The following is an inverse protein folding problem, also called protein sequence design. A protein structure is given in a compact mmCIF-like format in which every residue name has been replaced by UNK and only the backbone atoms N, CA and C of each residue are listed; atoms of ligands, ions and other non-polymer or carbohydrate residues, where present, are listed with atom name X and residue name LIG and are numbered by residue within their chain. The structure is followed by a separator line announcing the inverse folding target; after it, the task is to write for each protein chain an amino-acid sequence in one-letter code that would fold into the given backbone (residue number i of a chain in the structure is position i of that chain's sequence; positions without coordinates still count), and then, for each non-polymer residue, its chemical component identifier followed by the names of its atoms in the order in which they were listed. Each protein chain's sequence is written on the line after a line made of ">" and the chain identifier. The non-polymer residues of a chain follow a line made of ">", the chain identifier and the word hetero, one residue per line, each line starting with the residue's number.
data_IF_623033846432
#
_entry.id   IF_623033846432
#
_cell.length_a   1.000
_cell.length_b   1.000
_cell.length_c   1.000
_cell.angle_alpha   90.00
_cell.angle_beta   90.00
_cell.angle_gamma   90.00
#
_symmetry.space_group_name_H-M   'P 1'
#
loop_
_entity.id
_entity.type
_entity.pdbx_description
1 polymer ?
#
# COMPACT_ATOMS: atom_id res chain seq x y z
N UNK A 1 -13.71 -11.55 -6.18
CA UNK A 1 -12.44 -11.30 -5.21
C UNK A 1 -12.69 -9.49 -4.45
N UNK A 2 -13.12 -10.02 -3.02
CA UNK A 2 -13.37 -9.03 -2.18
C UNK A 2 -12.29 -7.98 -1.46
N UNK A 3 -12.93 -7.03 -2.15
CA UNK A 3 -12.01 -5.41 -1.49
C UNK A 3 -12.17 -5.47 0.26
N UNK A 4 -13.14 -6.32 0.89
CA UNK A 4 -13.22 -5.96 2.28
C UNK A 4 -11.81 -6.75 3.01
N UNK A 5 -11.39 -8.10 2.13
CA UNK A 5 -10.28 -8.36 2.12
C UNK A 5 -8.61 -7.74 2.48
N UNK A 6 -8.97 -6.86 1.54
CA UNK A 6 -8.04 -5.77 1.13
C UNK A 6 -7.80 -4.98 2.90
N UNK A 7 -8.87 -4.53 2.86
CA UNK A 7 -9.47 -3.42 4.04
C UNK A 7 -8.45 -4.32 5.43
N UNK A 8 -9.01 -5.38 5.55
CA UNK A 8 -8.62 -6.55 6.65
C UNK A 8 -7.31 -5.97 6.86
N UNK A 9 -6.53 -6.48 5.70
CA UNK A 9 -5.08 -6.67 5.47
C UNK A 9 -4.35 -5.16 5.99
N UNK A 10 -4.44 -4.14 5.44
CA UNK A 10 -4.22 -2.95 5.57
C UNK A 10 -4.06 -2.20 7.16
N UNK A 11 -5.29 -2.79 7.46
CA UNK A 11 -6.00 -2.68 9.14
C UNK A 11 -5.15 -3.37 10.08
N UNK A 12 -4.92 -4.71 9.79
CA UNK A 12 -3.84 -5.43 10.61
C UNK A 12 -1.96 -4.86 10.26
N UNK A 13 -2.15 -4.44 9.11
CA UNK A 13 -0.80 -4.22 9.08
C UNK A 13 -0.54 -2.43 10.03
N UNK A 14 -1.92 -2.26 10.34
CA UNK A 14 -1.74 -0.95 10.99
C UNK A 14 -1.91 -0.67 12.36
N UNK A 15 -2.22 -1.62 12.72
CA UNK A 15 -2.93 -1.81 14.14
C UNK A 15 -2.98 -3.29 14.88
N UNK A 16 -2.40 -3.99 14.34
CA UNK A 16 -1.91 -5.68 14.28
C UNK A 16 -0.83 -5.76 14.99
N UNK A 17 -0.58 -7.01 16.16
CA UNK A 17 0.78 -7.19 16.89
C UNK A 17 1.75 -7.69 15.64
N UNK A 18 2.49 -7.45 15.97
CA UNK A 18 3.96 -7.64 15.45
C UNK A 18 3.58 -9.15 14.46
N UNK A 19 3.21 -10.45 14.92
CA UNK A 19 2.89 -11.50 14.05
C UNK A 19 1.71 -11.39 12.91
N UNK A 20 0.17 -10.34 13.24
CA UNK A 20 -0.22 -10.22 12.81
C UNK A 20 0.03 -9.21 11.20
N UNK A 21 0.90 -8.39 11.65
CA UNK A 21 1.37 -7.57 10.77
C UNK A 21 2.24 -8.49 9.78
N UNK A 22 3.13 -9.29 10.16
CA UNK A 22 3.94 -10.52 9.16
C UNK A 22 2.86 -11.08 8.57
N UNK A 23 1.98 -11.40 8.66
CA UNK A 23 0.80 -12.40 8.09
C UNK A 23 0.16 -11.53 6.86
N UNK A 24 -0.28 -10.27 7.40
CA UNK A 24 -0.91 -9.53 6.49
C UNK A 24 -0.19 -8.85 5.13
N UNK A 25 1.62 -8.81 5.91
CA UNK A 25 2.17 -8.31 4.55
C UNK A 25 2.08 -9.34 3.97
N UNK A 26 2.37 -10.69 4.34
CA UNK A 26 2.31 -11.92 3.11
C UNK A 26 0.99 -12.21 2.64
N UNK A 27 -0.20 -11.64 3.15
CA UNK A 27 -1.29 -12.16 2.55
C UNK A 27 -1.55 -10.95 1.69
N UNK A 28 -0.98 -9.64 1.79
CA UNK A 28 -0.86 -8.39 0.70
C UNK A 28 -0.43 -8.85 -0.78
N UNK A 29 0.91 -9.73 -0.33
CA UNK A 29 1.94 -9.98 -1.80
C UNK A 29 0.99 -10.98 -2.63
N UNK A 30 0.56 -12.05 -1.75
CA UNK A 30 -0.29 -13.10 -2.06
C UNK A 30 -2.05 -12.40 -2.88
N UNK A 31 -2.28 -11.31 -2.45
CA UNK A 31 -3.70 -10.80 -2.87
C UNK A 31 -3.61 -10.10 -4.42
N UNK A 32 -4.22 -11.09 -4.84
CA UNK A 32 -4.73 -10.57 -6.41
C UNK A 32 -5.76 -9.15 -6.54
N UNK A 33 -4.76 -8.25 -7.15
CA UNK A 33 -5.47 -7.35 -7.46
C UNK A 33 -5.88 -6.79 -8.49
N UNK A 34 -7.71 -6.54 -8.13
CA UNK A 34 -8.51 -5.88 -9.33
C UNK A 34 -8.72 -4.22 -9.49
N UNK A 35 -9.21 -3.83 -10.13
CA UNK A 35 -8.98 -2.25 -10.27
C UNK A 35 -9.53 -1.48 -8.64
N UNK A 36 -10.88 -1.80 -8.27
CA UNK A 36 -10.92 -1.26 -7.17
C UNK A 36 -9.89 -2.10 -5.77
N UNK A 37 -9.44 -2.89 -5.74
CA UNK A 37 -7.89 -3.15 -4.72
C UNK A 37 -7.08 -2.50 -4.90
N UNK A 38 -6.70 -1.74 -6.51
CA UNK A 38 -6.07 -1.01 -6.89
C UNK A 38 -6.22 0.68 -6.39
N UNK A 39 -7.26 1.43 -6.72
CA UNK A 39 -7.73 2.28 -6.15
C UNK A 39 -7.61 2.52 -4.93
N UNK A 40 -7.61 1.22 -3.98
CA UNK A 40 -7.66 1.13 -2.62
C UNK A 40 -6.27 1.74 -2.26
N UNK A 41 -5.48 0.70 -3.12
CA UNK A 41 -3.97 0.89 -2.86
C UNK A 41 -2.75 2.21 -3.02
N UNK A 42 -3.55 2.65 -4.07
CA UNK A 42 -3.06 4.19 -4.85
C UNK A 42 -3.36 5.33 -4.15
N UNK A 43 -4.70 4.96 -3.47
CA UNK A 43 -5.41 6.26 -3.10
C UNK A 43 -6.43 6.37 -1.35
N UNK A 44 -5.99 4.94 -0.72
CA UNK A 44 -6.76 5.11 0.43
C UNK A 44 -5.30 4.74 1.13
N UNK A 45 -4.65 3.23 1.26
CA UNK A 45 -3.65 3.28 1.62
C UNK A 45 -2.46 4.02 2.07
N UNK A 46 -2.10 5.05 1.08
CA UNK A 46 -1.07 6.14 1.38
C UNK A 46 -1.32 7.33 2.84
N UNK A 47 -2.59 7.14 2.83
CA UNK A 47 -3.64 8.46 3.34
C UNK A 47 -3.73 8.06 4.78
N UNK A 48 -3.44 6.51 5.11
CA UNK A 48 -3.23 6.08 6.63
C UNK A 48 -2.43 6.76 7.61
N UNK A 49 -1.52 7.11 6.34
CA UNK A 49 0.13 7.90 7.63
C UNK A 49 0.68 7.21 8.35
N UNK A 50 0.95 5.19 7.74
CA UNK A 50 1.28 4.44 8.29
C UNK A 50 2.18 4.04 7.53
N UNK A 51 3.59 3.64 8.34
CA UNK A 51 4.83 3.45 7.71
C UNK A 51 4.80 2.19 6.73
N UNK A 52 4.22 0.90 8.03
CA UNK A 52 4.32 -0.53 7.47
C UNK A 52 3.03 -0.54 6.33
N UNK A 53 1.65 0.29 6.36
CA UNK A 53 1.29 -0.03 5.41
C UNK A 53 1.71 0.66 4.14
N UNK A 54 2.23 1.90 4.39
CA UNK A 54 3.03 2.29 2.67
C UNK A 54 3.98 1.24 2.50
N UNK A 55 4.82 0.48 3.39
CA UNK A 55 6.02 0.21 2.82
C UNK A 55 5.59 -1.49 1.60
N UNK A 56 4.45 -2.24 2.28
CA UNK A 56 3.28 -2.78 2.33
C UNK A 56 2.93 -2.99 0.46
N UNK A 57 2.80 -1.60 0.52
CA UNK A 57 2.00 -1.27 -0.87
C UNK A 57 3.48 -0.74 -1.14
N UNK A 58 4.23 -0.49 -1.45
CA UNK A 58 5.43 0.08 -2.17
C UNK A 58 6.37 -1.16 -2.58
N UNK A 59 5.84 -2.50 -1.91
CA UNK A 59 6.34 -4.04 -2.30
C UNK A 59 5.28 -4.64 -3.36
N UNK A 60 3.99 -4.00 -2.85
CA UNK A 60 2.84 -4.56 -3.98
C UNK A 60 3.00 -4.12 -5.32
N UNK A 61 2.95 -2.78 -5.49
CA UNK A 61 2.43 -2.23 -6.31
C UNK A 61 3.57 -2.72 -7.76
N UNK A 62 4.27 -2.82 -8.01
CA UNK A 62 6.03 -3.13 -8.83
C UNK A 62 5.23 -4.73 -9.48
N UNK A 63 4.40 -5.43 -8.97
CA UNK A 63 3.76 -6.57 -9.56
C UNK A 63 2.49 -6.20 -10.13
N UNK A 64 2.06 -4.98 -9.90
CA UNK A 64 0.35 -4.65 -10.90
C UNK A 64 0.60 -4.09 -12.06
N UNK A 65 -0.16 -4.45 -13.17
CA UNK A 65 0.02 -3.53 -14.12
C UNK A 65 -0.73 -2.33 -13.60
N UNK A 66 -0.18 -1.08 -13.88
CA UNK A 66 -0.36 0.21 -13.85
C UNK A 66 -0.54 0.94 -14.99
N UNK A 67 -1.98 1.54 -15.36
CA UNK A 67 -2.10 2.51 -16.44
C UNK A 67 -1.38 3.84 -16.35
N UNK A 68 -1.42 4.90 -17.43
CA UNK A 68 -0.72 6.26 -17.12
C UNK A 68 -1.68 6.77 -15.80
N UNK A 69 -3.19 6.89 -15.49
CA UNK A 69 -3.85 7.17 -14.14
C UNK A 69 -3.66 6.77 -13.35
N UNK A 70 -3.45 5.43 -12.79
CA UNK A 70 -2.31 4.98 -11.61
C UNK A 70 -1.00 5.19 -11.85
N UNK A 71 -0.33 5.79 -12.34
CA UNK A 71 0.87 6.56 -12.49
C UNK A 71 0.99 7.71 -11.55
N UNK A 72 0.00 8.14 -11.97
CA UNK A 72 -0.19 9.47 -11.44
C UNK A 72 -0.96 9.22 -10.37
N UNK A 73 -1.48 8.94 -9.63
CA UNK A 73 -1.72 8.54 -8.20
C UNK A 73 -1.04 7.56 -7.57
N UNK A 74 -0.02 6.77 -8.06
CA UNK A 74 1.33 6.73 -7.22
C UNK A 74 1.98 7.68 -6.96
N UNK A 75 2.36 8.55 -8.06
CA UNK A 75 3.60 9.86 -7.99
C UNK A 75 2.80 10.60 -6.73
N UNK A 76 1.55 10.82 -6.60
CA UNK A 76 0.67 11.79 -5.74
C UNK A 76 0.82 11.42 -4.47
N UNK A 77 1.08 10.00 -4.25
CA UNK A 77 1.00 9.21 -2.68
C UNK A 77 2.57 9.22 -2.33
N UNK A 78 3.34 9.09 -3.38
CA UNK A 78 4.88 9.35 -2.82
C UNK A 78 5.17 10.70 -2.56
N UNK A 79 4.85 11.40 -3.20
CA UNK A 79 4.73 13.03 -3.18
C UNK A 79 4.69 13.46 -1.71
N UNK A 80 3.26 12.83 -1.39
CA UNK A 80 2.56 12.72 -0.05
C UNK A 80 3.46 12.56 1.07
N UNK A 81 4.09 11.21 1.30
CA UNK A 81 5.00 10.84 2.04
C UNK A 81 6.24 11.36 1.94
N UNK A 82 6.87 11.72 0.54
CA UNK A 82 7.87 12.39 0.73
C UNK A 82 7.71 14.04 1.31
N UNK A 83 7.04 14.73 1.86
CA UNK A 83 6.95 15.37 1.99
C UNK A 83 6.84 15.73 4.02
N UNK A 84 5.94 13.99 4.31
CA UNK A 84 6.11 14.10 5.63
C UNK A 84 6.94 13.45 6.49
N UNK A 85 7.81 12.32 5.46
CA UNK A 85 9.01 11.84 5.67
C UNK A 85 10.19 11.79 4.77
N UNK A 86 10.85 12.19 3.96
CA UNK A 86 11.76 12.13 2.85
C UNK A 86 13.14 11.17 3.10
N UNK A 87 13.52 11.10 3.84
CA UNK A 87 14.26 10.09 4.12
C UNK A 87 13.89 8.26 4.09
N UNK A 88 12.40 8.28 4.55
CA UNK A 88 12.09 7.08 4.64
C UNK A 88 11.43 6.69 3.41
N UNK A 89 11.08 7.52 2.52
CA UNK A 89 11.16 7.55 0.80
C UNK A 89 11.79 7.03 0.59
N UNK A 90 13.47 7.86 0.52
CA UNK A 90 14.36 7.44 -0.84
C UNK A 90 14.90 6.42 -0.61
N UNK A 91 14.40 5.73 0.97
CA UNK A 91 15.34 4.10 0.35
C UNK A 91 14.33 2.93 -0.62
N UNK A 92 13.20 3.44 -1.22
CA UNK A 92 12.56 2.48 -1.94
C UNK A 92 12.57 3.36 -3.46
N UNK A 93 13.36 4.34 -3.71
CA UNK A 93 13.64 4.82 -5.03
C UNK A 93 15.20 4.49 -5.25
#
# INVERSE_FOLDING_TARGET
>A
MNPQQCRSLLQCLAEGSEAEKKRAREGLQRLRVNGYIKTMLLCEAPYLNNKEVMEAVFHKLPDISLNPRDHIRWQRAVNHWKKRDPEWVSRFQ
#
